data_IF_548619256590
#
_entry.id   IF_548619256590
#
_cell.length_a   1.000
_cell.length_b   1.000
_cell.length_c   1.000
_cell.angle_alpha   90.00
_cell.angle_beta   90.00
_cell.angle_gamma   90.00
#
_symmetry.space_group_name_H-M   'P 1'
#
loop_
_entity.id
_entity.type
_entity.pdbx_description
1 polymer ?
#
# COMPACT_ATOMS: atom_id res chain seq x y z
N UNK A 1 -16.14 -7.07 -21.57
CA UNK A 1 -16.42 -6.26 -21.20
C UNK A 1 -16.24 -5.79 -20.71
N UNK A 2 -16.41 -6.03 -20.79
CA UNK A 2 -16.13 -5.35 -19.45
C UNK A 2 -15.13 -4.45 -19.78
N UNK A 3 -14.43 -4.45 -20.24
CA UNK A 3 -13.39 -3.87 -20.42
C UNK A 3 -13.96 -2.84 -20.60
N UNK A 4 -14.41 -1.91 -19.64
CA UNK A 4 -14.06 -0.37 -19.72
C UNK A 4 -12.40 -0.12 -20.03
N UNK A 5 -12.58 0.86 -21.13
CA UNK A 5 -11.22 1.58 -21.52
C UNK A 5 -10.76 2.28 -19.82
N UNK A 6 -11.84 2.87 -19.36
CA UNK A 6 -10.96 3.69 -18.70
C UNK A 6 -10.51 2.85 -17.67
N UNK A 7 -10.64 2.11 -17.26
CA UNK A 7 -9.87 1.22 -15.92
C UNK A 7 -8.45 1.11 -16.36
N UNK A 8 -8.16 1.51 -17.31
CA UNK A 8 -6.58 1.23 -18.06
C UNK A 8 -6.00 2.86 -17.64
N UNK A 9 -6.67 3.96 -17.01
CA UNK A 9 -5.83 4.74 -16.77
C UNK A 9 -5.30 4.60 -15.90
N UNK A 10 -6.19 4.47 -14.82
CA UNK A 10 -5.81 4.81 -13.32
C UNK A 10 -5.61 3.41 -13.18
N UNK A 11 -5.01 4.07 -11.53
CA UNK A 11 -5.67 2.26 -10.60
C UNK A 11 -6.72 2.68 -10.46
N UNK A 12 -7.43 1.38 -10.27
CA UNK A 12 -8.82 0.96 -9.69
C UNK A 12 -8.70 1.64 -7.71
N UNK A 13 -10.03 1.99 -7.72
CA UNK A 13 -10.28 1.92 -6.20
C UNK A 13 -9.73 0.44 -5.54
N UNK A 14 -10.08 -0.56 -5.95
CA UNK A 14 -9.96 -1.87 -5.34
C UNK A 14 -8.60 -1.60 -5.37
N UNK A 15 -7.74 -1.94 -6.59
CA UNK A 15 -6.12 -1.89 -6.31
C UNK A 15 -5.67 -1.51 -5.41
N UNK A 16 -6.10 0.23 -5.33
CA UNK A 16 -5.48 0.74 -4.41
C UNK A 16 -5.37 0.33 -2.90
N UNK A 17 -7.04 -0.24 -2.56
CA UNK A 17 -7.08 -1.01 -1.50
C UNK A 17 -6.12 -2.09 -1.35
N UNK A 18 -6.19 -2.93 -2.19
CA UNK A 18 -5.12 -4.57 -1.82
C UNK A 18 -4.17 -4.04 -1.54
N UNK A 19 -3.45 -2.83 -2.37
CA UNK A 19 -1.89 -2.58 -2.17
C UNK A 19 -2.05 -1.58 -0.57
N UNK A 20 -2.87 -1.00 -0.45
CA UNK A 20 -3.05 -0.63 0.88
C UNK A 20 -2.93 -1.31 1.83
N UNK A 21 -3.71 -2.56 1.88
CA UNK A 21 -4.05 -3.69 3.10
C UNK A 21 -2.58 -4.47 2.70
N UNK A 22 -1.89 -4.79 2.01
CA UNK A 22 -0.70 -5.42 1.93
C UNK A 22 0.30 -4.55 2.85
N UNK A 23 0.42 -3.36 2.36
CA UNK A 23 1.52 -2.44 2.93
C UNK A 23 0.66 -2.50 4.49
N UNK A 24 -0.06 -1.66 4.57
CA UNK A 24 -0.25 -2.14 6.20
C UNK A 24 -0.08 -3.76 6.93
N UNK A 25 -0.84 -4.69 6.28
CA UNK A 25 -0.57 -5.58 7.02
C UNK A 25 1.23 -5.94 7.21
N UNK A 26 2.20 -5.66 6.27
CA UNK A 26 3.81 -5.67 6.66
C UNK A 26 4.33 -4.66 7.90
N UNK A 27 3.65 -3.32 7.59
CA UNK A 27 3.84 -2.56 9.18
C UNK A 27 2.98 -3.27 10.32
N UNK A 28 1.81 -3.68 10.18
CA UNK A 28 1.76 -4.72 11.77
C UNK A 28 2.39 -5.87 11.88
N UNK A 29 2.84 -6.34 10.97
CA UNK A 29 3.77 -7.42 11.69
C UNK A 29 5.03 -6.92 12.06
N UNK A 30 5.36 -6.07 11.56
CA UNK A 30 6.92 -5.65 11.82
C UNK A 30 6.82 -4.39 13.31
N UNK A 31 5.61 -3.76 13.54
CA UNK A 31 5.08 -3.38 14.80
C UNK A 31 5.06 -4.78 15.90
N UNK A 32 4.80 -6.19 15.76
CA UNK A 32 4.34 -7.37 16.29
C UNK A 32 5.75 -7.75 16.65
N UNK A 33 6.62 -8.07 15.71
CA UNK A 33 8.09 -8.44 15.59
C UNK A 33 8.99 -7.20 15.20
N UNK A 34 9.24 -6.30 15.86
CA UNK A 34 10.31 -5.30 15.50
C UNK A 34 11.79 -6.16 15.67
N UNK A 35 12.50 -5.14 14.46
CA UNK A 35 13.97 -5.62 14.28
C UNK A 35 14.56 -4.75 14.48
N UNK A 36 15.86 -4.49 13.80
CA UNK A 36 16.46 -3.25 13.88
C UNK A 36 15.98 -2.45 13.57
N UNK A 37 16.24 -2.70 11.85
CA UNK A 37 15.65 -1.13 11.00
C UNK A 37 13.93 -1.02 11.03
N UNK A 38 13.16 -2.30 11.80
CA UNK A 38 11.80 -2.00 11.13
C UNK A 38 11.60 -0.67 11.14
N UNK A 39 11.91 0.24 11.89
CA UNK A 39 11.56 1.97 11.90
C UNK A 39 11.59 2.31 10.66
N UNK A 40 12.44 1.84 9.87
CA UNK A 40 12.28 2.99 9.00
C UNK A 40 11.64 1.92 7.76
N UNK A 41 11.77 1.02 7.86
CA UNK A 41 11.07 0.17 6.96
C UNK A 41 9.28 0.69 6.94
N UNK A 42 9.02 0.79 8.56
CA UNK A 42 7.76 1.10 8.51
C UNK A 42 7.63 2.38 7.97
N UNK A 43 8.89 3.29 8.09
CA UNK A 43 8.11 4.52 7.82
C UNK A 43 8.51 4.68 6.04
N UNK A 44 9.04 3.74 5.31
CA UNK A 44 9.03 3.42 3.94
C UNK A 44 7.37 2.91 3.51
N UNK A 45 6.80 2.35 3.90
CA UNK A 45 5.61 1.77 3.86
C UNK A 45 4.63 2.62 3.79
N UNK A 46 4.99 3.26 5.00
CA UNK A 46 4.13 4.36 5.30
C UNK A 46 3.82 6.20 4.28
N UNK A 47 4.93 5.94 3.77
CA UNK A 47 4.88 6.55 2.42
C UNK A 47 4.54 6.24 1.17
N UNK A 48 4.84 4.90 1.08
CA UNK A 48 4.11 4.12 0.18
C UNK A 48 2.40 4.13 -0.07
N UNK A 49 2.22 4.05 1.48
CA UNK A 49 0.66 4.18 1.79
C UNK A 49 0.17 5.94 1.52
N UNK A 50 0.77 6.49 1.72
CA UNK A 50 0.25 7.99 1.57
C UNK A 50 0.45 8.74 0.08
N UNK A 51 0.95 7.81 -0.90
CA UNK A 51 1.94 7.77 -1.91
C UNK A 51 0.16 7.64 -2.56
N UNK A 52 0.17 6.24 -2.38
CA UNK A 52 -1.12 5.63 -2.73
C UNK A 52 -2.27 6.58 -3.09
N UNK A 53 -2.77 7.02 -1.67
CA UNK A 53 -3.56 7.45 -0.97
C UNK A 53 -4.35 9.26 -1.28
N UNK A 54 -2.84 9.76 -1.74
CA UNK A 54 -3.01 11.12 -1.67
C UNK A 54 -2.56 11.21 -3.32
N UNK A 55 -2.39 10.19 -4.02
CA UNK A 55 -1.71 10.61 -5.55
C UNK A 55 -3.07 11.35 -6.61
#
# INVERSE_FOLDING_TARGET
MGNSPFNNITMDAEERLAKVKVLTSKILYLKTNPAIDSKKTIQKLQQQINEILYE
#
